data_IF_419558107823
#
_entry.id   IF_419558107823
#
_cell.length_a   1.000
_cell.length_b   1.000
_cell.length_c   1.000
_cell.angle_alpha   90.00
_cell.angle_beta   90.00
_cell.angle_gamma   90.00
#
_symmetry.space_group_name_H-M   'P 1'
#
loop_
_entity.id
_entity.type
_entity.pdbx_description
1 polymer ?
#
# COMPACT_ATOMS: atom_id res chain seq x y z
N UNK A 1 -4.24 59.92 -5.17
CA UNK A 1 -2.96 58.74 -5.62
C UNK A 1 -3.06 57.12 -5.57
N UNK A 2 -2.94 56.86 -6.65
CA UNK A 2 -1.57 55.44 -7.05
C UNK A 2 -1.86 54.64 -5.84
N UNK A 3 -2.33 53.01 -6.03
CA UNK A 3 -2.16 51.96 -6.51
C UNK A 3 -3.18 51.17 -7.19
N UNK A 4 -3.31 50.75 -8.13
CA UNK A 4 -3.98 49.61 -9.19
C UNK A 4 -3.35 48.27 -8.77
N UNK A 5 -4.10 47.16 -8.26
CA UNK A 5 -4.13 45.97 -8.76
C UNK A 5 -3.01 45.18 -8.10
N UNK A 6 -2.78 43.53 -7.40
CA UNK A 6 -2.47 42.34 -8.06
C UNK A 6 -3.10 40.85 -7.41
N UNK A 7 -4.01 40.33 -8.36
CA UNK A 7 -3.98 39.05 -7.77
C UNK A 7 -3.07 37.88 -8.11
N UNK A 8 -2.95 37.36 -6.66
CA UNK A 8 -2.79 35.98 -6.91
C UNK A 8 -3.08 35.38 -5.46
N UNK A 9 -4.00 34.48 -5.69
CA UNK A 9 -4.08 33.00 -6.33
C UNK A 9 -3.11 32.19 -5.63
N UNK A 10 -3.61 31.89 -4.28
CA UNK A 10 -2.90 30.63 -3.52
C UNK A 10 -4.46 29.79 -3.22
N UNK A 11 -5.03 29.85 -4.00
CA UNK A 11 -5.85 28.19 -4.07
C UNK A 11 -5.03 27.54 -4.02
N UNK A 12 -4.74 26.45 -2.93
CA UNK A 12 -3.77 25.43 -2.36
C UNK A 12 -5.01 24.35 -3.02
N UNK A 13 -4.54 24.05 -4.15
CA UNK A 13 -5.05 22.68 -4.70
C UNK A 13 -5.34 22.15 -3.46
N UNK A 14 -6.08 21.37 -2.52
CA UNK A 14 -5.70 20.15 -2.36
C UNK A 14 -5.56 18.98 -3.51
N UNK A 15 -4.51 19.05 -3.77
CA UNK A 15 -4.23 17.79 -4.80
C UNK A 15 -5.03 16.26 -4.51
N UNK A 16 -6.18 16.39 -4.18
CA UNK A 16 -7.11 15.22 -4.31
C UNK A 16 -6.04 14.10 -4.86
N UNK A 17 -5.02 13.26 -3.95
CA UNK A 17 -4.29 12.16 -4.74
C UNK A 17 -4.78 11.21 -5.09
N UNK A 18 -5.59 10.75 -5.97
CA UNK A 18 -6.86 9.39 -6.43
C UNK A 18 -5.88 8.35 -6.30
N UNK A 19 -5.86 7.53 -5.18
CA UNK A 19 -5.46 6.39 -5.28
C UNK A 19 -5.98 5.22 -6.12
N UNK A 20 -4.79 5.25 -6.78
CA UNK A 20 -5.39 4.00 -7.65
C UNK A 20 -4.98 2.42 -6.84
N UNK A 21 -6.30 2.17 -6.36
CA UNK A 21 -6.77 1.01 -5.19
C UNK A 21 -6.09 -0.41 -6.42
N UNK A 22 -6.53 0.02 -7.87
CA UNK A 22 -5.83 -1.17 -8.44
C UNK A 22 -4.93 -1.57 -8.94
N UNK A 23 -4.18 -0.75 -9.62
CA UNK A 23 -2.50 -0.42 -9.37
C UNK A 23 -1.73 -0.55 -8.09
N UNK A 24 -2.28 -0.43 -7.26
CA UNK A 24 -1.70 -1.09 -5.88
C UNK A 24 -1.90 -2.73 -5.12
N UNK A 25 -3.19 -2.96 -6.09
CA UNK A 25 -3.30 -4.62 -5.97
C UNK A 25 -2.60 -5.06 -7.44
N UNK A 26 -2.34 -4.73 -8.24
CA UNK A 26 -1.48 -5.13 -9.39
C UNK A 26 0.09 -4.84 -9.24
N UNK A 27 0.11 -4.49 -7.95
CA UNK A 27 1.53 -3.75 -7.52
C UNK A 27 2.17 -5.52 -6.43
N UNK A 28 1.40 -6.29 -6.44
CA UNK A 28 2.01 -7.64 -5.62
C UNK A 28 1.74 -8.38 -6.40
N UNK A 29 3.00 -9.19 -6.50
CA UNK A 29 3.36 -10.66 -6.95
C UNK A 29 2.28 -11.67 -5.97
N UNK A 30 1.21 -12.16 -6.17
CA UNK A 30 0.65 -12.64 -5.58
C UNK A 30 1.20 -14.55 -4.73
N UNK A 31 2.29 -14.42 -6.19
CA UNK A 31 2.63 -15.96 -5.54
C UNK A 31 3.67 -15.81 -4.83
N UNK A 32 4.19 -15.23 -4.91
CA UNK A 32 5.57 -14.95 -3.94
C UNK A 32 5.47 -14.32 -2.65
N UNK A 33 3.98 -13.62 -2.66
CA UNK A 33 3.10 -12.90 -1.17
C UNK A 33 2.53 -14.49 -0.69
N UNK A 34 2.29 -15.06 -1.37
CA UNK A 34 1.87 -16.83 -0.64
C UNK A 34 2.59 -17.43 -0.47
N UNK A 35 3.96 -17.67 -0.82
CA UNK A 35 4.76 -18.34 -0.35
C UNK A 35 5.58 -17.82 0.78
N UNK A 36 5.23 -16.41 1.40
CA UNK A 36 5.61 -15.94 2.67
C UNK A 36 5.09 -16.38 3.43
N UNK A 37 4.10 -17.22 3.41
CA UNK A 37 3.78 -17.65 4.56
C UNK A 37 3.75 -19.21 5.38
N UNK A 38 4.00 -19.42 5.82
CA UNK A 38 3.86 -20.65 6.53
C UNK A 38 2.33 -21.17 6.74
N UNK A 39 1.94 -22.29 5.72
CA UNK A 39 0.30 -22.42 5.64
C UNK A 39 -0.33 -23.22 6.92
N UNK A 40 1.04 -23.78 7.48
CA UNK A 40 0.57 -24.86 8.53
C UNK A 40 0.38 -23.93 9.74
N UNK A 41 1.31 -23.08 10.14
CA UNK A 41 0.88 -22.16 11.34
C UNK A 41 -0.47 -21.39 10.98
N UNK A 42 0.01 -20.94 9.78
CA UNK A 42 -1.82 -20.35 9.79
C UNK A 42 -2.87 -20.76 9.70
N UNK A 43 -2.75 -21.80 9.17
CA UNK A 43 -3.85 -22.60 9.51
C UNK A 43 -3.84 -22.96 11.03
N UNK A 44 -3.58 -23.42 11.91
CA UNK A 44 -3.48 -23.68 13.57
C UNK A 44 -3.73 -22.35 13.55
N UNK A 45 -3.22 -21.14 13.33
CA UNK A 45 -4.05 -19.82 13.88
C UNK A 45 -5.16 -19.87 13.77
N UNK A 46 -5.99 -20.07 12.28
CA UNK A 46 -7.39 -19.74 12.33
C UNK A 46 -8.46 -20.60 12.78
N UNK A 47 -7.95 -21.90 12.83
CA UNK A 47 -8.23 -22.77 14.27
C UNK A 47 -8.82 -22.06 15.59
N UNK A 48 -7.69 -21.40 15.62
CA UNK A 48 -7.83 -21.05 17.01
C UNK A 48 -8.00 -19.53 17.39
N UNK A 49 -8.42 -19.00 16.76
CA UNK A 49 -8.50 -17.47 16.34
C UNK A 49 -7.38 -16.47 16.79
N UNK A 50 -6.20 -17.33 16.42
CA UNK A 50 -4.91 -16.63 16.94
C UNK A 50 -4.82 -15.64 16.32
N UNK A 51 -4.78 -14.56 16.31
CA UNK A 51 -3.88 -13.32 15.66
C UNK A 51 -2.37 -13.12 15.55
N UNK A 52 -1.92 -13.60 16.43
CA UNK A 52 -0.52 -13.35 16.86
C UNK A 52 0.54 -14.79 15.99
N UNK A 53 -0.31 -15.66 16.11
CA UNK A 53 0.10 -17.12 15.18
C UNK A 53 -0.07 -16.75 13.91
N UNK A 54 -0.94 -16.12 13.45
CA UNK A 54 -0.99 -15.99 12.06
C UNK A 54 -0.41 -14.57 11.95
N UNK A 55 0.24 -13.55 12.77
CA UNK A 55 0.90 -12.41 12.05
C UNK A 55 2.51 -13.29 12.28
N UNK A 56 2.70 -14.27 12.89
CA UNK A 56 3.90 -14.62 13.33
C UNK A 56 4.21 -16.14 12.49
N UNK A 57 3.10 -16.13 11.12
CA UNK A 57 3.25 -17.17 10.07
C UNK A 57 3.61 -16.23 9.08
N UNK A 58 4.05 -15.16 8.66
CA UNK A 58 4.73 -14.20 7.67
C UNK A 58 6.04 -14.15 7.80
N UNK A 59 6.73 -14.58 6.93
CA UNK A 59 7.90 -14.42 6.85
C UNK A 59 7.94 -12.69 6.01
N UNK A 60 8.57 -11.72 6.69
CA UNK A 60 7.64 -10.18 6.71
C UNK A 60 9.53 -9.89 5.38
N UNK A 61 10.65 -10.13 6.08
CA UNK A 61 11.53 -10.08 4.38
C UNK A 61 10.91 -10.50 3.13
N UNK A 62 10.50 -12.17 2.90
CA UNK A 62 9.86 -12.56 1.57
C UNK A 62 8.61 -11.90 1.59
N UNK A 63 7.69 -11.55 2.10
CA UNK A 63 6.77 -10.64 1.72
C UNK A 63 6.81 -9.28 1.35
N UNK A 64 7.59 -8.73 1.73
CA UNK A 64 8.59 -7.25 0.71
C UNK A 64 8.35 -7.62 -0.45
N UNK A 65 9.77 -8.71 -0.90
CA UNK A 65 9.93 -8.61 -2.13
C UNK A 65 8.81 -9.23 -3.28
N UNK A 66 7.53 -9.11 -2.68
CA UNK A 66 6.55 -9.44 -3.12
C UNK A 66 5.28 -8.32 -4.36
N UNK A 67 6.77 -7.48 -3.33
CA UNK A 67 5.93 -5.78 -3.70
C UNK A 67 6.60 -4.84 -4.78
N UNK A 68 6.38 -4.79 -5.56
CA UNK A 68 6.81 -3.87 -6.36
C UNK A 68 6.21 -2.01 -6.15
N UNK A 69 7.92 -1.90 -5.46
CA UNK A 69 7.39 -0.71 -5.26
C UNK A 69 7.61 0.81 -6.21
N UNK A 70 8.22 0.14 -7.28
CA UNK A 70 7.89 1.71 -8.35
C UNK A 70 6.21 1.31 -8.91
N UNK A 71 5.29 0.36 -8.73
CA UNK A 71 4.34 0.56 -9.55
C UNK A 71 3.41 0.84 -7.92
N UNK A 72 4.06 0.82 -6.87
CA UNK A 72 3.08 0.76 -5.93
C UNK A 72 2.73 2.29 -6.04
N UNK A 73 4.04 3.28 -6.03
CA UNK A 73 4.30 4.55 -5.57
C UNK A 73 3.69 5.41 -7.12
N UNK A 74 3.44 4.46 -7.86
CA UNK A 74 2.71 5.27 -9.18
C UNK A 74 1.73 5.27 -8.95
N UNK A 75 0.98 4.63 -8.34
CA UNK A 75 -0.43 4.30 -7.87
C UNK A 75 -1.02 4.86 -6.62
N UNK A 76 -0.28 5.07 -5.91
CA UNK A 76 -0.70 6.13 -4.70
C UNK A 76 -0.46 7.86 -5.02
N UNK A 77 0.24 7.88 -6.17
CA UNK A 77 0.36 9.38 -6.87
C UNK A 77 -0.11 9.53 -7.87
N UNK A 78 -1.38 9.09 -8.20
CA UNK A 78 -1.85 9.09 -9.33
C UNK A 78 -3.17 9.97 -9.07
#
# INVERSE_FOLDING_TARGET
>A
MKKILFFTLFSASTAVMAVDYQGLAGSVDSTKAIESVDKQKAMEAAATADYKKAYDSVDKPKAVESVDHQKALEALSK
#
